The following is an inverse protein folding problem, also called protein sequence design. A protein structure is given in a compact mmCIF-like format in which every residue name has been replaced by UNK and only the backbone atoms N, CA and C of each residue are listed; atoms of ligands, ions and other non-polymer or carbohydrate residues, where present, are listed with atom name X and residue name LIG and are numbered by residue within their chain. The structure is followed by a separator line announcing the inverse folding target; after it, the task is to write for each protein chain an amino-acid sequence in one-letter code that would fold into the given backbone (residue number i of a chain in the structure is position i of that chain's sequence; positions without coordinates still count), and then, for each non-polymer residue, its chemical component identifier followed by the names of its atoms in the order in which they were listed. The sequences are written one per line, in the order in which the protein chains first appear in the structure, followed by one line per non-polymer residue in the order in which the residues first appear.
data_IF_101037674472
#
_entry.id   IF_101037674472
#
_cell.length_a   1.000
_cell.length_b   1.000
_cell.length_c   1.000
_cell.angle_alpha   90.00
_cell.angle_beta   90.00
_cell.angle_gamma   90.00
#
_symmetry.space_group_name_H-M   'P 1'
#
loop_
_entity.id
_entity.type
_entity.pdbx_description
1 polymer ?
#
# COMPACT_ATOMS: atom_id res chain seq x y z
N UNK A 1 2.33 -1.66 25.35
CA UNK A 1 1.96 -2.76 24.22
C UNK A 1 2.14 -3.01 22.84
N UNK A 2 2.66 -1.40 22.62
CA UNK A 2 2.74 -1.41 21.02
C UNK A 2 4.40 -2.17 20.55
N UNK A 3 5.02 -1.81 21.22
CA UNK A 3 6.49 -1.85 20.65
C UNK A 3 6.60 -3.62 20.21
N UNK A 4 5.97 -4.20 21.29
CA UNK A 4 6.05 -6.14 21.38
C UNK A 4 5.16 -6.35 19.74
N UNK A 5 4.20 -5.89 19.62
CA UNK A 5 3.38 -6.09 18.01
C UNK A 5 4.27 -6.07 17.49
N UNK A 6 4.94 -4.79 16.63
CA UNK A 6 5.77 -3.95 15.76
C UNK A 6 6.94 -4.90 15.71
N UNK A 7 7.44 -5.25 17.07
CA UNK A 7 8.83 -6.18 16.88
C UNK A 7 8.64 -7.85 16.08
N UNK A 8 7.44 -8.50 16.82
CA UNK A 8 6.94 -9.57 16.41
C UNK A 8 6.26 -9.77 14.63
N UNK A 9 5.96 -8.52 14.12
CA UNK A 9 6.07 -8.34 12.33
C UNK A 9 7.30 -7.74 11.93
N UNK A 10 8.05 -7.36 12.34
CA UNK A 10 9.51 -7.11 11.86
C UNK A 10 10.24 -8.66 12.12
N UNK A 11 10.10 -8.97 12.76
CA UNK A 11 10.45 -10.95 12.86
C UNK A 11 10.46 -11.76 12.26
N UNK A 12 8.75 -11.57 11.75
CA UNK A 12 7.97 -12.01 10.86
C UNK A 12 8.25 -11.88 9.66
N UNK A 13 8.47 -10.73 9.17
CA UNK A 13 9.01 -10.15 8.39
C UNK A 13 10.49 -10.42 7.78
N UNK A 14 11.60 -10.59 8.94
CA UNK A 14 13.06 -11.08 8.83
C UNK A 14 12.69 -12.29 8.28
N UNK A 15 12.06 -13.32 8.90
CA UNK A 15 11.87 -14.92 8.89
C UNK A 15 11.41 -14.87 6.92
N UNK A 16 10.44 -14.63 6.83
CA UNK A 16 9.95 -15.05 5.31
C UNK A 16 10.58 -14.34 4.14
N UNK A 17 11.41 -13.08 4.92
CA UNK A 17 12.44 -12.96 3.59
C UNK A 17 13.43 -13.81 3.26
N UNK A 18 13.75 -14.59 4.64
CA UNK A 18 14.65 -15.26 4.45
C UNK A 18 14.40 -16.86 3.37
N UNK A 19 13.25 -17.07 3.86
CA UNK A 19 12.57 -18.96 3.11
C UNK A 19 11.61 -18.29 1.46
N UNK A 20 12.20 -16.99 1.08
CA UNK A 20 11.92 -16.58 -0.06
C UNK A 20 10.20 -16.49 -0.68
N UNK A 21 9.19 -16.77 0.57
CA UNK A 21 7.67 -16.76 0.82
C UNK A 21 7.50 -15.49 0.22
N UNK A 22 7.55 -15.37 -1.73
CA UNK A 22 6.92 -14.01 -2.17
C UNK A 22 5.70 -13.79 -1.62
N UNK A 23 4.56 -14.57 -0.97
CA UNK A 23 3.50 -14.74 -0.44
C UNK A 23 3.11 -14.01 0.88
N UNK A 24 3.91 -14.33 1.60
CA UNK A 24 3.99 -13.80 2.79
C UNK A 24 4.75 -12.88 3.05
N UNK A 25 5.92 -12.32 1.91
CA UNK A 25 6.07 -10.82 1.44
C UNK A 25 4.89 -9.98 1.19
N UNK A 26 4.04 -10.45 1.02
CA UNK A 26 3.21 -9.83 -0.22
C UNK A 26 1.83 -9.18 0.77
N UNK A 27 1.86 -10.18 1.69
CA UNK A 27 0.47 -10.15 3.14
C UNK A 27 0.90 -9.47 4.16
N UNK A 28 2.35 -9.20 5.03
CA UNK A 28 2.94 -8.50 5.27
C UNK A 28 3.07 -6.78 4.81
N UNK A 29 3.54 -6.60 3.90
CA UNK A 29 3.41 -5.31 2.83
C UNK A 29 1.76 -4.61 3.08
N UNK A 30 1.04 -5.25 3.19
CA UNK A 30 -0.63 -5.08 2.53
C UNK A 30 -0.55 -4.50 3.95
N UNK A 31 -0.35 -5.44 5.43
CA UNK A 31 -0.87 -5.74 6.65
C UNK A 31 -0.30 -4.23 7.35
N UNK A 32 1.02 -4.00 7.20
CA UNK A 32 2.07 -2.84 7.30
C UNK A 32 1.43 -1.18 6.94
N UNK A 33 0.56 -1.54 5.43
CA UNK A 33 0.29 -0.06 4.99
C UNK A 33 -1.15 -0.22 5.63
N UNK A 34 -2.20 -1.44 5.57
CA UNK A 34 -3.08 -1.28 6.72
C UNK A 34 -3.13 -0.75 7.45
N UNK A 35 -2.16 -0.74 8.38
CA UNK A 35 -2.51 -0.59 10.01
C UNK A 35 -1.75 1.03 9.94
N UNK A 36 -0.96 1.67 9.30
CA UNK A 36 -0.09 2.48 9.57
C UNK A 36 -0.96 3.81 8.80
N UNK A 37 -2.25 3.40 7.12
CA UNK A 37 -2.12 4.36 6.99
C UNK A 37 -3.80 4.59 7.08
N UNK A 38 -4.57 3.91 7.40
CA UNK A 38 -5.82 3.39 7.83
C UNK A 38 -6.39 4.13 6.44
N UNK A 39 -7.77 2.80 6.98
CA UNK A 39 -8.85 2.71 5.70
C UNK A 39 -9.58 4.21 5.47
N UNK A 40 -9.97 5.06 4.54
CA UNK A 40 -10.86 5.81 4.18
C UNK A 40 -11.78 5.53 3.18
N UNK A 41 -12.78 5.67 3.16
CA UNK A 41 -14.10 4.89 2.22
C UNK A 41 -14.60 6.51 1.75
N UNK A 42 -14.46 7.61 2.40
CA UNK A 42 -14.36 8.95 1.53
C UNK A 42 -13.12 9.38 1.26
N UNK A 43 -12.99 10.21 0.14
CA UNK A 43 -11.93 11.27 -0.43
C UNK A 43 -11.77 11.82 0.90
N UNK A 44 -10.57 12.26 0.94
CA UNK A 44 -10.07 13.22 2.69
C UNK A 44 -8.78 13.90 1.47
N UNK A 45 -8.20 15.11 2.35
CA UNK A 45 -6.78 15.81 2.03
C UNK A 45 -6.06 15.61 2.64
N UNK A 46 -5.34 15.15 2.59
CA UNK A 46 -3.65 14.30 3.20
C UNK A 46 -3.02 15.73 4.03
N UNK A 47 -1.88 15.30 4.62
CA UNK A 47 -1.04 16.54 5.40
C UNK A 47 -0.35 17.43 4.04
N UNK A 48 -0.30 16.78 2.99
CA UNK A 48 0.54 17.75 1.82
C UNK A 48 -0.69 18.15 1.07
N UNK A 49 -1.67 18.45 1.48
CA UNK A 49 -2.87 18.90 0.75
C UNK A 49 -3.32 18.27 -0.72
N UNK A 50 -2.96 16.77 -0.60
CA UNK A 50 -3.49 16.23 -2.01
C UNK A 50 -4.56 15.51 -1.48
N UNK A 51 -5.66 15.31 -2.53
CA UNK A 51 -6.67 14.18 -2.49
C UNK A 51 -6.35 13.14 -2.19
N UNK A 52 -7.34 12.54 -1.18
CA UNK A 52 -6.62 11.15 -1.03
C UNK A 52 -7.51 9.78 -0.70
N UNK A 53 -7.77 9.18 -0.75
CA UNK A 53 -9.15 7.81 -0.33
C UNK A 53 -8.09 6.82 -0.38
N UNK A 54 -8.70 5.38 0.46
CA UNK A 54 -8.01 4.16 0.51
C UNK A 54 -7.28 4.45 1.37
N UNK A 55 -6.17 3.48 1.79
CA UNK A 55 -5.12 3.18 2.01
C UNK A 55 -4.07 4.38 2.05
N UNK A 56 -4.66 5.35 1.99
CA UNK A 56 -3.36 6.73 1.53
C UNK A 56 -3.31 6.48 -0.28
N UNK A 57 -4.18 6.18 -0.73
CA UNK A 57 -3.85 6.57 -2.39
C UNK A 57 -4.09 7.94 -3.10
N UNK A 58 -3.01 8.26 -3.65
CA UNK A 58 -3.28 9.95 -4.06
C UNK A 58 -2.96 9.75 -5.80
N UNK A 59 -3.75 10.49 -6.69
CA UNK A 59 -3.89 10.08 -7.47
C UNK A 59 -5.33 11.12 -8.47
N UNK A 60 -5.65 11.45 -9.58
CA UNK A 60 -6.70 11.23 -10.17
C UNK A 60 -7.81 10.66 -9.90
N UNK A 61 -8.30 10.81 -8.78
CA UNK A 61 -9.73 10.64 -8.47
C UNK A 61 -10.55 11.30 -9.96
N UNK A 62 -11.26 10.56 -10.12
CA UNK A 62 -12.11 10.32 -11.65
C UNK A 62 -12.92 11.88 -11.47
N UNK A 63 -12.63 13.01 -12.05
CA UNK A 63 -12.76 14.05 -11.41
C UNK A 63 -14.91 14.24 -12.03
N UNK A 64 -15.32 13.15 -12.83
CA UNK A 64 -16.53 12.99 -13.04
C UNK A 64 -16.98 11.41 -11.90
N UNK A 65 -16.17 11.20 -10.53
CA UNK A 65 -17.17 10.29 -9.97
C UNK A 65 -18.33 10.86 -9.48
N UNK A 66 -19.61 10.03 -9.60
CA UNK A 66 -20.70 10.56 -9.34
C UNK A 66 -21.00 10.97 -8.19
N UNK A 67 -21.66 11.81 -7.84
CA UNK A 67 -22.05 12.08 -6.51
C UNK A 67 -22.69 11.10 -5.53
N UNK A 68 -23.39 9.91 -6.90
CA UNK A 68 -24.13 8.41 -6.24
C UNK A 68 -22.74 7.55 -6.21
N UNK A 69 -21.71 7.73 -6.37
CA UNK A 69 -20.92 6.69 -5.91
C UNK A 69 -19.86 7.08 -4.64
N UNK A 70 -20.07 8.80 -4.28
CA UNK A 70 -19.68 9.06 -3.28
C UNK A 70 -19.95 8.23 -2.14
N UNK A 71 -20.89 7.20 -2.19
CA UNK A 71 -21.50 6.74 -0.80
C UNK A 71 -20.65 5.17 -0.36
N UNK A 72 -19.77 4.72 -1.17
CA UNK A 72 -19.48 3.76 -0.95
C UNK A 72 -18.33 2.92 -1.97
N UNK A 73 -17.42 3.53 -1.79
CA UNK A 73 -15.79 2.63 -1.59
C UNK A 73 -16.38 1.69 -1.21
N UNK A 74 -15.76 0.33 -1.57
CA UNK A 74 -16.14 -0.55 -0.61
C UNK A 74 -15.06 -1.85 -0.09
N UNK A 75 -14.83 -2.16 0.42
CA UNK A 75 -13.33 -3.04 1.28
C UNK A 75 -12.34 -3.23 -0.06
N UNK A 76 -13.57 -4.66 -0.88
CA UNK A 76 -13.04 -4.75 -2.02
C UNK A 76 -12.53 -4.59 -2.88
N UNK A 77 -12.81 -2.95 -3.22
CA UNK A 77 -11.85 -2.16 -4.28
C UNK A 77 -10.87 -1.26 -3.63
N UNK A 78 -10.46 -0.78 -1.97
CA UNK A 78 -9.75 -0.20 -1.21
C UNK A 78 -8.65 -1.31 -1.15
N UNK A 79 -9.03 -2.93 -1.22
CA UNK A 79 -7.71 -3.73 -1.02
C UNK A 79 -7.59 -4.17 -2.40
N UNK A 80 -8.32 -3.58 -3.51
CA UNK A 80 -7.56 -4.54 -4.66
C UNK A 80 -6.98 -2.95 -5.65
N UNK A 81 -7.16 -1.77 -4.89
CA UNK A 81 -6.36 -0.50 -5.23
C UNK A 81 -5.08 -0.54 -4.71
N UNK A 82 -4.83 -1.55 -3.15
CA UNK A 82 -3.43 -1.07 -2.26
C UNK A 82 -3.02 -2.49 -3.17
N UNK A 83 -3.22 -3.33 -3.10
CA UNK A 83 -2.51 -4.26 -4.18
C UNK A 83 -1.90 -4.09 -5.77
N UNK A 84 -2.66 -3.29 -6.35
CA UNK A 84 -2.05 -2.59 -7.45
C UNK A 84 -1.13 -1.67 -7.04
N UNK A 85 -1.32 -0.53 -6.11
CA UNK A 85 0.01 0.26 -5.81
C UNK A 85 1.07 -0.10 -5.36
N UNK A 86 0.92 -0.93 -4.82
CA UNK A 86 2.14 -1.57 -3.84
C UNK A 86 2.85 -2.60 -5.47
N UNK A 87 1.90 -3.64 -5.61
CA UNK A 87 2.46 -4.11 -7.09
C UNK A 87 3.55 -3.19 -7.77
N UNK A 88 3.19 -1.79 -8.35
CA UNK A 88 3.75 -0.89 -8.91
C UNK A 88 4.51 -0.74 -8.53
N UNK A 89 4.98 -0.44 -7.20
CA UNK A 89 5.75 0.25 -6.57
C UNK A 89 6.70 -0.32 -6.59
N UNK A 90 6.69 -1.81 -6.10
CA UNK A 90 7.70 -3.15 -6.35
C UNK A 90 8.29 -3.08 -7.51
N UNK A 91 7.82 -3.29 -8.65
CA UNK A 91 8.26 -3.09 -10.19
C UNK A 91 9.03 -2.18 -10.07
N UNK A 92 8.44 -0.83 -9.77
CA UNK A 92 8.91 0.52 -10.13
C UNK A 92 10.69 0.67 -9.15
N UNK A 93 10.92 -0.72 -8.25
CA UNK A 93 11.97 -0.13 -7.29
C UNK A 93 12.73 -0.92 -7.94
N UNK A 94 12.27 -2.16 -8.39
CA UNK A 94 13.31 -3.55 -8.85
C UNK A 94 13.50 -3.04 -10.04
N UNK A 95 13.09 -1.87 -10.96
CA UNK A 95 13.58 -1.28 -12.28
C UNK A 95 14.84 -0.24 -11.86
N UNK A 96 14.83 0.25 -10.47
CA UNK A 96 15.94 0.97 -10.26
C UNK A 96 16.68 0.11 -9.72
N UNK A 97 16.92 -0.31 -8.86
CA UNK A 97 17.81 -1.31 -8.41
C UNK A 97 18.29 -2.36 -9.49
N UNK A 98 17.80 -2.64 -10.79
CA UNK A 98 18.55 -3.26 -12.19
C UNK A 98 19.40 -2.34 -12.66
N UNK A 99 18.46 -1.51 -12.87
CA UNK A 99 19.17 0.36 -14.04
C UNK A 99 20.65 0.57 -13.31
N UNK A 100 20.36 0.41 -11.68
CA UNK A 100 21.73 1.12 -11.02
C UNK A 100 22.80 -0.17 -10.82
N UNK A 101 22.37 -1.30 -11.32
CA UNK A 101 23.37 -2.74 -11.26
C UNK A 101 23.99 -2.83 -12.82
N UNK A 102 24.04 -2.12 -13.56
CA UNK A 102 24.26 -2.01 -14.85
C UNK A 102 26.09 -0.85 -14.89
N UNK A 103 27.28 -1.64 -15.01
CA UNK A 103 28.08 -1.27 -14.83
C UNK A 103 28.67 -0.06 -16.05
N UNK A 104 28.87 1.00 -15.35
CA UNK A 104 29.05 2.31 -16.30
C UNK A 104 30.48 2.02 -17.79
#
# INVERSE_FOLDING_TARGET
MWMLYVCQQVELFSTNLQDGNMEAMRQCRAAFIKRFAGLSFEPYQCSAGVCTISYGHTGHLPDEMPRSRRHSYHLEEAESLLEQVTQTAVSAVNALVSASMIPW
#
